data_IF_716261955658
#
_entry.id   IF_716261955658
#
_cell.length_a   1.000
_cell.length_b   1.000
_cell.length_c   1.000
_cell.angle_alpha   90.00
_cell.angle_beta   90.00
_cell.angle_gamma   90.00
#
_symmetry.space_group_name_H-M   'P 1'
#
loop_
_entity.id
_entity.type
_entity.pdbx_description
1 polymer ?
#
# COMPACT_ATOMS: atom_id res chain seq x y z
N UNK A 1 9.20 78.28 -25.89
CA UNK A 1 9.49 77.56 -24.69
C UNK A 1 8.40 76.96 -23.93
N UNK A 2 8.40 75.82 -23.57
CA UNK A 2 9.16 75.23 -23.37
C UNK A 2 8.27 73.31 -23.70
N UNK A 3 8.96 72.74 -24.22
CA UNK A 3 8.06 71.43 -24.36
C UNK A 3 9.42 70.33 -23.38
N UNK A 4 8.60 69.98 -21.98
CA UNK A 4 9.31 69.11 -21.39
C UNK A 4 7.85 68.55 -20.42
N UNK A 5 7.66 67.47 -19.89
CA UNK A 5 8.54 65.84 -19.65
C UNK A 5 7.74 65.12 -19.60
N UNK A 6 7.95 63.67 -20.03
CA UNK A 6 7.66 62.02 -19.29
C UNK A 6 6.03 62.28 -18.95
N UNK A 7 5.58 61.04 -19.04
CA UNK A 7 5.63 59.63 -18.79
C UNK A 7 5.98 58.91 -17.58
N UNK A 8 4.84 58.75 -17.09
CA UNK A 8 5.27 57.57 -16.07
C UNK A 8 3.81 56.45 -15.71
N UNK A 9 3.27 56.30 -16.96
CA UNK A 9 2.36 55.29 -17.23
C UNK A 9 2.77 53.92 -16.20
N UNK A 10 2.04 53.99 -14.66
CA UNK A 10 2.05 52.95 -13.32
C UNK A 10 1.09 51.69 -14.18
N UNK A 11 1.55 50.77 -15.14
CA UNK A 11 1.44 49.51 -14.94
C UNK A 11 1.52 48.77 -13.85
N UNK A 12 0.19 49.04 -13.26
CA UNK A 12 0.51 47.91 -12.19
C UNK A 12 0.25 46.56 -12.91
N UNK A 13 1.16 45.77 -12.40
CA UNK A 13 1.73 44.50 -12.90
C UNK A 13 0.87 43.01 -11.60
N UNK A 14 -0.48 43.16 -11.57
CA UNK A 14 -1.21 42.38 -11.25
C UNK A 14 -0.51 41.16 -11.68
N UNK A 15 0.91 40.86 -10.55
CA UNK A 15 1.07 39.13 -10.94
C UNK A 15 0.18 38.17 -9.72
N UNK A 16 -0.89 37.85 -10.56
CA UNK A 16 -1.72 36.59 -10.08
C UNK A 16 -1.05 35.55 -10.19
N UNK A 17 -0.73 35.36 -9.30
CA UNK A 17 0.26 34.03 -8.84
C UNK A 17 -0.74 32.83 -8.74
N UNK A 18 -1.19 32.25 -9.34
CA UNK A 18 -2.46 31.23 -9.53
C UNK A 18 -1.56 30.09 -9.28
N UNK A 19 -1.11 30.06 -7.42
CA UNK A 19 -1.09 28.88 -6.80
C UNK A 19 -1.76 27.67 -7.73
N UNK A 20 -1.62 26.79 -8.92
CA UNK A 20 -1.98 25.58 -9.08
C UNK A 20 -1.24 24.70 -7.85
N UNK A 21 -2.95 24.75 -6.90
CA UNK A 21 -2.93 23.74 -5.71
C UNK A 21 -2.33 22.04 -6.78
N UNK A 22 -1.17 21.54 -6.68
CA UNK A 22 -1.22 20.44 -7.25
C UNK A 22 -2.08 19.49 -6.29
N UNK A 23 -3.55 19.49 -6.33
CA UNK A 23 -4.28 18.63 -5.56
C UNK A 23 -3.48 17.20 -5.99
N UNK A 24 -2.97 16.94 -5.25
CA UNK A 24 -2.16 15.27 -5.08
C UNK A 24 -3.75 14.70 -4.03
N UNK A 25 -5.10 14.11 -4.80
CA UNK A 25 -5.96 13.96 -4.25
C UNK A 25 -5.74 12.50 -4.03
N UNK A 26 -7.13 11.70 -4.28
CA UNK A 26 -7.16 10.15 -4.00
C UNK A 26 -6.72 9.63 -5.68
N UNK A 27 -5.83 8.93 -5.30
CA UNK A 27 -5.67 7.90 -6.93
C UNK A 27 -6.69 7.38 -7.44
N UNK A 28 -7.18 7.89 -8.94
CA UNK A 28 -8.48 7.91 -9.41
C UNK A 28 -8.46 6.23 -9.97
N UNK A 29 -7.48 5.39 -10.13
CA UNK A 29 -7.76 4.17 -10.23
C UNK A 29 -6.14 3.17 -9.45
N UNK A 30 -6.63 2.34 -9.05
CA UNK A 30 -5.83 1.02 -8.70
C UNK A 30 -4.89 0.29 -9.55
N UNK A 31 -3.74 -0.77 -9.59
CA UNK A 31 -2.48 -0.84 -9.90
C UNK A 31 -2.50 -1.51 -11.65
N UNK A 32 -4.28 -1.91 -11.77
CA UNK A 32 -4.67 -2.59 -12.73
C UNK A 32 -5.71 -1.94 -13.13
N UNK A 33 -5.78 -0.66 -13.23
CA UNK A 33 -6.37 0.79 -14.05
C UNK A 33 -8.13 -0.09 -13.58
N UNK A 34 -8.27 -0.57 -12.74
CA UNK A 34 -9.62 -0.35 -11.65
C UNK A 34 -9.84 0.82 -11.27
N UNK A 35 -11.16 1.62 -11.23
CA UNK A 35 -11.55 2.61 -10.52
C UNK A 35 -10.94 2.58 -8.67
N UNK A 36 -10.32 3.60 -8.65
CA UNK A 36 -10.50 3.38 -6.95
C UNK A 36 -11.62 3.68 -6.36
N UNK A 37 -12.30 2.75 -5.66
CA UNK A 37 -13.48 3.35 -4.69
C UNK A 37 -12.87 3.81 -3.22
N UNK A 38 -14.10 4.66 -2.51
CA UNK A 38 -13.93 5.64 -1.23
C UNK A 38 -14.72 4.77 -0.24
N UNK A 39 -13.64 4.29 1.02
CA UNK A 39 -14.56 4.34 2.27
C UNK A 39 -15.17 5.55 2.49
N UNK A 40 -16.34 5.51 2.63
CA UNK A 40 -17.82 6.70 2.54
C UNK A 40 -16.94 7.11 3.94
N UNK A 41 -17.05 6.21 5.06
CA UNK A 41 -16.43 6.86 6.28
C UNK A 41 -15.05 7.41 6.63
N UNK A 42 -14.41 7.17 5.82
CA UNK A 42 -12.56 7.65 5.73
C UNK A 42 -12.72 8.82 4.56
N UNK A 43 -12.89 9.44 4.37
CA UNK A 43 -12.77 10.61 3.09
C UNK A 43 -11.69 10.24 3.06
N UNK A 44 -11.12 10.53 1.35
CA UNK A 44 -9.75 10.81 0.92
C UNK A 44 -8.90 9.52 0.77
N UNK A 45 -9.89 8.10 0.54
CA UNK A 45 -9.48 7.05 0.97
C UNK A 45 -9.54 6.67 -0.36
N UNK A 46 -8.62 5.57 -0.60
CA UNK A 46 -8.68 4.71 -2.10
C UNK A 46 -8.64 3.08 -1.26
N UNK A 47 -9.79 2.49 -1.53
CA UNK A 47 -9.78 0.91 -0.92
C UNK A 47 -8.97 -0.22 -2.23
N UNK A 48 -8.12 -0.60 -1.61
CA UNK A 48 -7.27 -1.80 -2.37
C UNK A 48 -8.55 -2.98 -2.79
N UNK A 49 -8.50 -3.58 -3.74
CA UNK A 49 -9.47 -4.92 -4.17
C UNK A 49 -8.75 -5.85 -3.21
N UNK A 50 -9.37 -7.09 -2.43
CA UNK A 50 -8.94 -7.84 -1.62
C UNK A 50 -9.66 -8.84 -2.55
N UNK A 51 -9.38 -10.11 -2.38
CA UNK A 51 -10.08 -11.01 -2.70
C UNK A 51 -9.46 -12.65 -2.11
N UNK A 52 -10.20 -13.35 -2.01
CA UNK A 52 -10.38 -14.74 -1.07
C UNK A 52 -10.11 -15.41 -2.60
N UNK A 53 -8.93 -16.38 -2.45
CA UNK A 53 -8.80 -17.21 -3.65
C UNK A 53 -8.34 -19.09 -2.88
N UNK A 54 -8.79 -19.57 -4.28
CA UNK A 54 -7.81 -20.76 -4.18
C UNK A 54 -6.72 -21.03 -4.61
N UNK A 55 -5.72 -21.74 -4.46
CA UNK A 55 -4.38 -21.82 -5.39
C UNK A 55 -4.66 -22.36 -6.52
N UNK A 56 -5.23 -23.15 -7.00
CA UNK A 56 -5.63 -23.46 -8.34
C UNK A 56 -5.89 -22.15 -9.53
N UNK A 57 -7.01 -21.26 -8.91
CA UNK A 57 -7.51 -20.14 -9.46
C UNK A 57 -6.38 -18.91 -9.83
N UNK A 58 -5.54 -18.97 -9.11
CA UNK A 58 -3.86 -18.29 -9.33
C UNK A 58 -2.75 -18.84 -10.15
N UNK A 59 -2.61 -20.56 -10.48
CA UNK A 59 -2.16 -21.23 -11.06
C UNK A 59 -0.50 -20.86 -10.95
N UNK A 60 0.01 -20.17 -11.97
CA UNK A 60 1.56 -19.88 -12.45
C UNK A 60 1.94 -18.93 -11.22
N UNK A 61 0.84 -17.67 -11.06
CA UNK A 61 1.12 -16.60 -10.47
C UNK A 61 1.55 -17.25 -8.67
N UNK A 62 0.55 -17.92 -8.38
CA UNK A 62 0.64 -18.23 -7.22
C UNK A 62 1.83 -19.30 -6.85
N UNK A 63 2.27 -20.40 -8.25
CA UNK A 63 3.68 -21.28 -7.96
C UNK A 63 4.70 -20.35 -8.13
N UNK A 64 4.78 -19.31 -8.61
CA UNK A 64 5.85 -18.42 -8.38
C UNK A 64 5.96 -18.00 -7.48
N UNK A 65 5.52 -18.02 -6.40
CA UNK A 65 5.44 -17.00 -5.59
C UNK A 65 5.69 -17.92 -3.83
N UNK A 66 5.30 -19.47 -4.52
CA UNK A 66 5.48 -20.49 -3.25
C UNK A 66 6.76 -21.55 -3.73
N UNK A 67 8.23 -21.58 -4.03
CA UNK A 67 9.02 -22.46 -4.23
C UNK A 67 9.08 -23.03 -3.35
N UNK A 68 8.04 -23.98 -3.48
CA UNK A 68 7.92 -25.07 -2.31
C UNK A 68 7.28 -25.73 -1.91
N UNK A 69 5.41 -25.66 -2.68
CA UNK A 69 4.54 -26.15 -2.85
C UNK A 69 4.00 -26.40 -1.21
N UNK A 70 3.90 -25.43 -0.66
CA UNK A 70 3.39 -24.63 0.35
C UNK A 70 1.79 -24.30 0.21
N UNK A 71 0.93 -25.03 -0.37
CA UNK A 71 -0.96 -24.93 0.16
C UNK A 71 -1.45 -25.48 -0.84
N UNK A 72 -2.12 -26.98 -0.48
CA UNK A 72 -2.98 -27.94 -0.21
C UNK A 72 -4.24 -27.46 -0.10
N UNK A 73 -5.12 -26.68 -0.36
CA UNK A 73 -6.03 -26.62 -0.10
C UNK A 73 -6.29 -24.87 1.19
N UNK A 74 -5.12 -24.31 1.01
CA UNK A 74 -4.84 -23.12 1.93
C UNK A 74 -5.29 -22.11 1.59
N UNK A 75 -6.25 -20.84 2.12
CA UNK A 75 -6.92 -19.80 2.02
C UNK A 75 -5.85 -18.75 1.54
N UNK A 76 -6.17 -18.29 -0.04
CA UNK A 76 -5.30 -17.16 -0.58
C UNK A 76 -5.76 -15.95 0.10
N UNK A 77 -5.46 -14.87 0.05
CA UNK A 77 -5.86 -13.36 0.03
C UNK A 77 -4.23 -12.56 -1.12
N UNK A 78 -5.63 -12.19 -2.21
CA UNK A 78 -5.14 -11.42 -3.12
C UNK A 78 -5.50 -9.66 -2.41
N UNK A 79 -4.37 -9.08 -2.59
CA UNK A 79 -4.66 -7.52 -2.53
C UNK A 79 -4.21 -6.53 -4.02
N UNK A 80 -4.50 -5.68 -4.39
CA UNK A 80 -4.82 -4.74 -5.53
C UNK A 80 -4.58 -3.31 -4.84
N UNK A 81 -3.15 -2.95 -4.35
CA UNK A 81 -3.65 -1.40 -3.85
C UNK A 81 -3.25 0.02 -5.20
N UNK A 82 -3.27 1.28 -5.18
CA UNK A 82 -2.60 1.91 -6.29
C UNK A 82 -1.49 1.66 -6.76
N UNK A 83 -0.47 1.42 -5.57
CA UNK A 83 1.35 1.50 -6.44
C UNK A 83 1.82 -0.29 -6.59
N UNK A 84 0.82 -1.17 -5.64
CA UNK A 84 1.46 -2.49 -5.17
C UNK A 84 0.51 -3.31 -5.05
N UNK A 85 0.64 -4.45 -5.14
CA UNK A 85 -0.07 -5.86 -4.73
C UNK A 85 0.68 -6.93 -4.18
N UNK A 86 -0.17 -8.06 -3.51
CA UNK A 86 0.20 -8.78 -2.58
C UNK A 86 -0.64 -10.10 -2.68
N UNK A 87 0.17 -10.99 -2.50
CA UNK A 87 -0.55 -12.42 -2.21
C UNK A 87 0.19 -12.61 -0.52
N UNK A 88 -0.78 -13.32 -0.09
CA UNK A 88 -1.06 -13.72 1.61
C UNK A 88 -1.76 -15.11 1.53
N UNK A 89 -0.79 -16.47 2.42
CA UNK A 89 -1.22 -17.34 2.29
C UNK A 89 -0.64 -17.77 3.36
N UNK A 90 -1.23 -19.31 4.56
CA UNK A 90 -0.76 -19.85 5.51
C UNK A 90 -0.02 -21.03 4.93
N UNK A 91 0.86 -21.66 5.50
CA UNK A 91 1.26 -23.26 5.41
C UNK A 91 -0.42 -24.11 5.94
N UNK A 92 -0.11 -25.32 5.83
CA UNK A 92 -1.08 -27.07 6.03
C UNK A 92 -1.10 -26.44 7.63
N UNK A 93 -0.09 -25.82 8.36
CA UNK A 93 0.02 -26.28 10.00
C UNK A 93 -0.23 -25.25 11.06
N UNK A 94 -0.88 -23.98 10.22
CA UNK A 94 -1.39 -23.02 11.01
C UNK A 94 -0.31 -21.87 11.48
N UNK A 95 1.08 -22.63 10.69
CA UNK A 95 2.59 -21.99 11.42
C UNK A 95 2.81 -20.70 11.15
N UNK A 96 3.17 -20.70 10.14
CA UNK A 96 3.79 -19.77 9.12
C UNK A 96 2.78 -18.84 8.22
N UNK A 97 2.96 -17.77 8.16
CA UNK A 97 2.08 -16.83 6.86
C UNK A 97 3.06 -16.37 6.38
N UNK A 98 2.97 -16.32 4.92
CA UNK A 98 3.94 -16.22 3.72
C UNK A 98 3.30 -15.02 2.78
N UNK A 99 3.90 -14.17 2.53
CA UNK A 99 3.59 -13.32 0.78
C UNK A 99 4.43 -13.25 -0.02
N UNK A 100 4.00 -12.62 -1.05
CA UNK A 100 4.66 -12.52 -2.18
C UNK A 100 4.08 -10.32 -2.52
N UNK A 101 4.70 -9.91 -3.19
CA UNK A 101 4.73 -8.72 -3.21
C UNK A 101 5.58 -8.08 -4.44
N UNK A 102 4.43 -7.59 -5.12
CA UNK A 102 4.25 -7.41 -6.58
C UNK A 102 4.45 -5.49 -6.00
N UNK A 103 4.77 -4.95 -7.83
CA UNK A 103 5.15 -3.61 -8.23
C UNK A 103 4.92 -3.19 -9.52
N UNK A 104 5.19 -2.38 -9.81
CA UNK A 104 5.28 -2.14 -10.95
C UNK A 104 7.14 -1.35 -11.65
N UNK A 105 7.89 -1.58 -12.82
CA UNK A 105 8.56 -1.18 -13.98
C UNK A 105 7.98 0.45 -14.32
N UNK A 106 8.52 0.95 -14.77
CA UNK A 106 8.28 2.50 -15.56
C UNK A 106 7.82 2.36 -16.25
N UNK A 107 7.60 1.23 -17.55
CA UNK A 107 6.87 1.19 -18.44
C UNK A 107 5.49 1.06 -18.05
N UNK A 108 5.02 0.75 -17.08
CA UNK A 108 4.24 0.19 -15.87
C UNK A 108 3.37 -1.41 -16.59
N UNK A 109 4.35 -2.02 -16.87
CA UNK A 109 4.65 -3.18 -17.02
C UNK A 109 5.30 -4.38 -15.69
N UNK A 110 4.57 -5.39 -15.41
CA UNK A 110 4.85 -6.01 -14.63
C UNK A 110 5.91 -6.63 -14.93
N UNK A 111 6.89 -6.90 -13.47
CA UNK A 111 8.32 -7.81 -13.25
C UNK A 111 7.56 -9.13 -12.82
N UNK A 112 7.45 -9.85 -13.87
CA UNK A 112 6.76 -11.14 -13.49
C UNK A 112 7.86 -11.85 -12.58
N UNK A 113 7.83 -12.77 -11.62
CA UNK A 113 6.38 -13.12 -11.35
C UNK A 113 5.99 -11.71 -9.95
N UNK A 114 6.86 -11.90 -9.27
CA UNK A 114 6.83 -11.22 -7.64
C UNK A 114 8.47 -10.46 -7.75
N UNK A 115 8.56 -9.11 -6.95
CA UNK A 115 9.44 -8.39 -6.52
C UNK A 115 10.20 -8.72 -5.22
N UNK A 116 9.30 -9.33 -4.12
CA UNK A 116 9.25 -9.25 -2.68
C UNK A 116 8.71 -10.22 -2.35
N UNK A 117 9.56 -10.86 -1.32
CA UNK A 117 8.17 -11.72 -0.18
C UNK A 117 8.69 -12.22 0.42
N UNK A 118 7.64 -12.57 1.98
CA UNK A 118 8.04 -12.07 3.53
C UNK A 118 7.75 -13.41 4.11
N UNK A 119 7.80 -13.91 5.04
CA UNK A 119 7.49 -15.13 5.81
C UNK A 119 7.66 -15.26 7.23
N UNK A 120 6.62 -15.44 8.00
CA UNK A 120 6.62 -14.71 9.72
C UNK A 120 5.47 -15.57 9.82
N UNK A 121 6.47 -15.86 11.23
CA UNK A 121 5.61 -17.12 12.30
C UNK A 121 4.61 -17.02 12.82
N UNK A 122 3.79 -17.54 13.18
CA UNK A 122 2.75 -17.07 13.80
C UNK A 122 2.72 -17.88 15.11
N UNK A 123 2.11 -17.27 16.64
CA UNK A 123 2.00 -17.26 17.34
C UNK A 123 0.80 -17.19 18.25
N UNK A 124 0.47 -18.36 18.76
CA UNK A 124 -1.27 -18.44 18.63
C UNK A 124 -1.98 -18.23 17.55
N UNK A 125 -1.85 -18.43 16.75
CA UNK A 125 -2.44 -18.39 15.41
C UNK A 125 -2.11 -16.73 14.86
N UNK A 126 -1.49 -15.57 15.59
CA UNK A 126 -1.24 -14.13 15.27
C UNK A 126 0.48 -14.32 14.63
N UNK A 127 0.49 -13.20 13.89
CA UNK A 127 1.65 -12.40 13.62
C UNK A 127 2.02 -11.39 15.00
N UNK A 128 3.61 -11.33 15.05
CA UNK A 128 3.85 -10.95 15.94
C UNK A 128 5.00 -9.82 15.60
N UNK A 129 5.43 -10.45 14.27
CA UNK A 129 6.37 -9.22 13.28
C UNK A 129 5.86 -9.00 12.54
N UNK A 130 6.16 -7.58 12.51
CA UNK A 130 5.28 -7.08 10.96
C UNK A 130 6.49 -6.79 10.01
N UNK A 131 7.52 -7.54 9.98
CA UNK A 131 8.27 -7.96 8.72
C UNK A 131 8.77 -6.98 7.80
N UNK A 132 9.55 -6.58 7.46
CA UNK A 132 9.59 -5.42 5.85
C UNK A 132 10.30 -5.93 5.16
N UNK A 133 9.39 -6.08 3.69
CA UNK A 133 10.55 -5.87 2.48
C UNK A 133 10.22 -4.86 1.85
N UNK A 134 11.39 -4.43 0.89
CA UNK A 134 11.64 -3.56 0.55
C UNK A 134 12.00 -2.94 -1.21
N UNK A 135 12.21 -4.44 -1.52
CA UNK A 135 12.80 -4.47 -2.84
C UNK A 135 11.92 -4.04 -3.78
N UNK A 136 10.82 -3.80 -3.82
CA UNK A 136 9.95 -3.51 -5.07
C UNK A 136 9.84 -2.39 -4.89
N UNK A 137 9.13 -1.86 -6.31
CA UNK A 137 8.71 -0.30 -6.70
C UNK A 137 7.44 -0.20 -7.57
N UNK A 138 7.25 1.17 -7.30
CA UNK A 138 6.46 1.97 -8.40
C UNK A 138 6.53 2.10 -9.49
N UNK A 139 5.46 2.30 -10.42
CA UNK A 139 5.84 2.88 -11.98
C UNK A 139 7.14 4.42 -11.73
N UNK A 140 6.92 5.29 -10.85
CA UNK A 140 7.74 6.61 -10.65
C UNK A 140 9.49 5.50 -10.87
N UNK A 141 9.42 4.48 -10.16
CA UNK A 141 10.88 4.06 -9.88
C UNK A 141 10.90 4.23 -8.22
N UNK A 142 10.07 4.52 -7.54
CA UNK A 142 10.24 5.24 -6.05
C UNK A 142 10.23 3.37 -5.40
N UNK A 143 10.81 3.02 -4.33
CA UNK A 143 10.81 1.73 -3.48
C UNK A 143 9.16 2.00 -2.76
N UNK A 144 9.33 1.10 -2.91
CA UNK A 144 8.17 0.41 -1.71
C UNK A 144 8.19 -0.52 -0.55
N UNK A 145 7.59 -0.33 0.18
CA UNK A 145 8.10 -0.89 1.44
C UNK A 145 6.59 -1.70 1.81
N UNK A 146 6.97 -2.97 2.26
CA UNK A 146 5.77 -4.08 2.47
C UNK A 146 6.00 -4.70 3.48
N UNK A 147 5.08 -3.94 4.89
CA UNK A 147 4.89 -4.90 6.34
C UNK A 147 3.58 -5.60 6.48
N UNK A 148 3.86 -6.39 7.60
CA UNK A 148 2.10 -7.08 8.19
C UNK A 148 1.91 -6.42 9.11
N UNK A 149 0.31 -6.02 8.97
CA UNK A 149 -0.10 -5.85 9.97
C UNK A 149 -1.24 -6.81 10.45
N UNK A 150 -1.36 -6.96 12.14
CA UNK A 150 -2.06 -7.55 12.79
C UNK A 150 -3.24 -6.82 13.37
N UNK A 151 -4.18 -7.36 12.80
CA UNK A 151 -5.67 -6.73 12.88
C UNK A 151 -6.03 -6.94 14.50
N UNK A 152 -6.24 -5.60 15.23
CA UNK A 152 -7.04 -5.77 16.11
C UNK A 152 -8.39 -6.10 16.66
N UNK A 153 -9.19 -6.83 17.34
CA UNK A 153 -10.04 -7.54 17.90
C UNK A 153 -11.39 -6.22 17.15
N UNK A 154 -12.20 -6.64 16.54
CA UNK A 154 -13.21 -6.08 15.59
C UNK A 154 -12.71 -5.22 14.34
N UNK A 155 -11.31 -5.17 13.95
CA UNK A 155 -11.33 -4.24 12.95
C UNK A 155 -11.73 -5.46 11.50
N UNK A 156 -12.08 -4.24 10.93
CA UNK A 156 -12.58 -4.72 9.84
C UNK A 156 -11.59 -4.52 8.30
N UNK A 157 -11.25 -3.11 8.93
CA UNK A 157 -10.48 -2.02 7.65
C UNK A 157 -8.91 -2.01 8.13
N UNK A 158 -7.99 -1.53 7.42
CA UNK A 158 -6.62 -1.00 7.24
C UNK A 158 -6.20 -0.27 6.86
N UNK A 159 -6.11 1.24 7.32
CA UNK A 159 -5.79 2.31 6.90
C UNK A 159 -3.98 2.61 6.58
N UNK A 160 -3.63 3.41 5.66
CA UNK A 160 -2.59 3.38 5.58
C UNK A 160 -2.20 4.54 4.87
N UNK A 161 -1.33 5.96 5.81
CA UNK A 161 -1.51 7.01 4.89
C UNK A 161 -0.54 7.14 4.38
N UNK A 162 -0.65 7.47 2.81
CA UNK A 162 0.24 7.22 1.83
C UNK A 162 0.21 9.20 1.94
N UNK A 163 -0.10 10.11 2.70
CA UNK A 163 -0.10 12.06 2.53
C UNK A 163 -0.97 12.34 2.19
N UNK A 164 -1.12 12.18 0.62
CA UNK A 164 -2.05 12.85 0.03
C UNK A 164 -3.38 11.80 0.11
N UNK A 165 -3.29 10.57 0.79
CA UNK A 165 -4.77 9.72 0.40
C UNK A 165 -4.28 8.46 1.64
N UNK A 166 -5.53 7.63 1.77
CA UNK A 166 -5.34 6.68 2.93
C UNK A 166 -5.47 5.96 2.06
N UNK A 167 -4.90 4.76 1.65
CA UNK A 167 -5.19 3.05 1.55
C UNK A 167 -5.55 2.26 2.23
N UNK A 168 -7.09 1.78 2.09
CA UNK A 168 -7.58 1.04 2.78
C UNK A 168 -7.46 -0.17 2.58
N UNK A 169 -6.88 -1.16 3.01
CA UNK A 169 -7.24 -2.74 3.05
C UNK A 169 -8.10 -3.40 3.71
N UNK A 170 -8.97 -4.20 3.48
CA UNK A 170 -9.80 -5.31 3.81
C UNK A 170 -9.16 -6.37 4.94
N UNK A 171 -9.48 -6.65 6.27
CA UNK A 171 -9.44 -7.73 6.71
C UNK A 171 -10.01 -8.81 6.24
N UNK A 172 -9.78 -9.83 5.81
CA UNK A 172 -9.85 -11.32 5.23
C UNK A 172 -9.10 -12.58 5.45
N UNK A 173 -10.51 -13.40 5.71
CA UNK A 173 -9.73 -14.69 5.58
C UNK A 173 -9.73 -14.97 7.21
N UNK A 174 -9.35 -13.85 8.17
CA UNK A 174 -8.63 -13.66 9.60
C UNK A 174 -7.19 -13.96 9.32
N UNK A 175 -6.71 -13.52 8.24
CA UNK A 175 -5.35 -13.58 7.86
C UNK A 175 -4.78 -12.36 8.44
N UNK A 176 -3.31 -11.83 8.61
CA UNK A 176 -3.00 -10.35 8.56
C UNK A 176 -2.46 -10.10 7.54
N UNK A 177 -2.63 -8.48 7.45
CA UNK A 177 -2.79 -8.05 6.31
C UNK A 177 -1.39 -7.82 5.72
N UNK A 178 -0.97 -7.45 4.48
CA UNK A 178 0.25 -7.38 3.67
C UNK A 178 -0.28 -6.24 3.62
N UNK A 179 0.40 -4.91 4.06
CA UNK A 179 -0.03 -3.80 3.74
C UNK A 179 1.41 -2.98 2.71
N UNK A 180 1.07 -2.26 1.70
CA UNK A 180 2.10 -1.06 1.42
C UNK A 180 2.30 0.32 1.55
N UNK A 181 3.88 1.21 2.03
CA UNK A 181 3.88 2.48 1.35
C UNK A 181 5.31 2.24 0.64
N UNK A 182 4.92 4.11 -0.11
CA UNK A 182 6.04 4.85 -0.62
C UNK A 182 6.99 5.96 0.25
N UNK A 183 6.02 5.69 1.67
CA UNK A 183 6.67 6.86 2.31
C UNK A 183 7.14 6.28 3.42
N UNK A 184 8.06 7.23 4.66
CA UNK A 184 8.31 6.53 5.75
C UNK A 184 9.94 5.35 5.65
N UNK A 185 10.79 5.02 4.27
CA UNK A 185 11.57 4.38 3.47
C UNK A 185 12.66 4.42 4.10
N UNK A 186 13.48 3.75 4.95
CA UNK A 186 14.81 4.31 5.48
C UNK A 186 15.63 3.32 4.15
N UNK A 187 16.17 3.21 3.42
CA UNK A 187 16.98 2.04 2.36
C UNK A 187 18.19 1.95 3.08
N UNK A 188 19.03 3.04 3.96
CA UNK A 188 20.47 3.14 4.40
C UNK A 188 20.44 2.05 5.54
N UNK A 189 19.06 1.80 6.22
CA UNK A 189 18.53 1.26 7.58
C UNK A 189 18.30 0.26 7.92
N UNK A 190 17.35 -0.27 6.35
CA UNK A 190 16.75 -2.03 5.94
C UNK A 190 15.39 -1.08 6.44
N UNK A 191 15.01 -0.30 7.03
CA UNK A 191 13.61 0.45 7.86
C UNK A 191 12.72 0.96 7.46
N UNK A 192 11.36 0.44 7.78
CA UNK A 192 10.07 1.68 7.16
C UNK A 192 9.05 2.12 8.30
N UNK A 193 8.57 3.23 8.61
CA UNK A 193 7.65 3.43 8.99
C UNK A 193 6.17 3.98 8.64
N UNK A 194 5.04 2.96 8.98
CA UNK A 194 3.67 2.98 8.33
C UNK A 194 3.24 3.54 9.55
N UNK A 195 2.25 5.06 8.71
CA UNK A 195 1.06 5.26 9.56
C UNK A 195 -0.32 4.52 9.45
N UNK A 196 -0.65 3.70 10.18
CA UNK A 196 -1.75 2.87 10.58
C UNK A 196 -2.72 3.28 11.27
N UNK A 197 -3.92 3.30 10.55
CA UNK A 197 -5.06 3.17 11.67
C UNK A 197 -6.34 2.23 10.78
N UNK A 198 -6.63 1.26 11.90
CA UNK A 198 -7.34 -0.01 12.06
C UNK A 198 -8.97 0.65 12.48
N UNK A 199 -9.78 0.15 11.59
CA UNK A 199 -11.25 0.65 11.62
C UNK A 199 -11.93 -0.56 11.53
N UNK A 200 -12.76 -0.07 12.34
CA UNK A 200 -14.20 -1.37 12.45
C UNK A 200 -14.97 -1.53 11.14
N UNK A 201 -16.51 -2.35 11.08
CA UNK A 201 -17.09 -2.22 10.23
C UNK A 201 -17.79 -0.42 9.37
N UNK A 202 -18.28 -0.15 10.44
CA UNK A 202 -18.86 1.12 10.22
C UNK A 202 -17.39 2.38 9.59
N UNK A 203 -16.32 1.85 9.64
CA UNK A 203 -14.80 2.85 9.37
C UNK A 203 -15.02 3.82 10.74
N UNK A 204 -15.15 3.49 11.82
CA UNK A 204 -14.42 3.92 12.96
C UNK A 204 -13.53 3.65 12.88
N UNK A 205 -12.45 4.69 13.74
CA UNK A 205 -11.02 4.09 13.77
C UNK A 205 -11.27 3.85 15.40
N UNK A 206 -10.61 1.87 15.66
CA UNK A 206 -10.34 1.38 16.81
C UNK A 206 -9.00 1.38 17.60
N UNK A 207 -7.91 1.98 16.43
CA UNK A 207 -6.67 2.06 16.82
C UNK A 207 -5.75 2.75 15.81
N UNK A 208 -4.67 3.81 15.83
CA UNK A 208 -4.10 4.38 15.34
C UNK A 208 -2.64 4.48 15.80
N UNK A 209 -1.73 4.42 15.11
CA UNK A 209 0.00 4.64 15.26
C UNK A 209 0.79 4.53 14.12
N UNK A 210 2.27 4.70 14.94
CA UNK A 210 3.13 4.23 13.86
C UNK A 210 3.72 2.92 13.92
N UNK A 211 3.39 2.36 12.76
CA UNK A 211 3.84 0.58 12.77
C UNK A 211 5.44 0.59 12.30
N UNK A 212 6.65 0.54 12.50
CA UNK A 212 7.98 0.48 12.44
C UNK A 212 8.29 -0.97 11.96
N UNK A 213 8.77 -1.29 11.18
CA UNK A 213 9.34 -2.94 10.45
C UNK A 213 10.52 -2.84 10.20
N UNK A 214 11.62 -3.67 9.82
CA UNK A 214 12.58 -3.61 9.65
C UNK A 214 12.98 -5.06 8.81
N UNK A 215 13.76 -5.07 7.60
CA UNK A 215 14.11 -6.27 6.95
C UNK A 215 14.69 -7.49 7.99
N UNK A 216 14.62 -8.45 7.93
CA UNK A 216 15.38 -9.68 8.99
C UNK A 216 16.80 -9.87 8.69
N UNK A 217 17.45 -9.23 9.45
CA UNK A 217 19.03 -9.47 9.31
C UNK A 217 19.38 -11.04 10.36
#
# INVERSE_FOLDING_TARGET
>A
MGLDRLIVVALALVVVLSACDSDKGTPPQLLYGETAQELTAVPGSAIAIGRVLDAPTLGRRFTSCSPGGAVDGGVIVERIGVFGESLTFGDKAGKTLYSCDGGTDPTRERRPPWCGGSSGRLVHGRLVDPRLDILCRDHEGRPLAYAWVEPVAGARWIGVDQGSYTEVYEVLAGLAVRVATSRGIQLGRSRATFAVTQYDAAGKALVEGPLEAAVAG
#
